data_IF_358985050777
#
_entry.id   IF_358985050777
#
_cell.length_a   1.000
_cell.length_b   1.000
_cell.length_c   1.000
_cell.angle_alpha   90.00
_cell.angle_beta   90.00
_cell.angle_gamma   90.00
#
_symmetry.space_group_name_H-M   'P 1'
#
loop_
_entity.id
_entity.type
_entity.pdbx_description
1 polymer ?
#
# COMPACT_ATOMS: atom_id res chain seq x y z
N UNK A 1 4.82 32.30 6.12
CA UNK A 1 4.49 31.57 6.29
C UNK A 1 2.97 31.44 6.73
N UNK A 2 2.13 31.18 6.28
CA UNK A 2 0.49 31.03 6.43
C UNK A 2 0.36 30.12 7.95
N UNK A 3 -0.10 30.70 8.72
CA UNK A 3 -0.34 29.75 9.91
C UNK A 3 -1.44 28.66 10.17
N UNK A 4 -1.04 27.53 10.86
CA UNK A 4 -1.47 26.65 10.71
C UNK A 4 -3.12 26.94 10.98
N UNK A 5 -3.84 27.89 11.74
CA UNK A 5 -5.25 28.36 11.08
C UNK A 5 -5.63 29.19 10.30
N UNK A 6 -5.09 29.41 9.51
CA UNK A 6 -5.19 29.94 7.91
C UNK A 6 -5.28 28.64 6.97
N UNK A 7 -4.57 27.89 6.92
CA UNK A 7 -4.53 26.47 6.44
C UNK A 7 -5.92 25.54 6.63
N UNK A 8 -5.96 25.87 8.21
CA UNK A 8 -7.08 25.40 8.53
C UNK A 8 -8.72 25.76 8.16
N UNK A 9 -8.40 26.90 7.81
CA UNK A 9 -9.60 27.90 7.37
C UNK A 9 -10.07 27.84 5.79
N UNK A 10 -8.41 27.87 5.45
CA UNK A 10 -8.98 27.54 3.83
C UNK A 10 -9.05 26.03 3.71
N UNK A 11 -9.32 25.10 4.32
CA UNK A 11 -9.21 23.80 3.81
C UNK A 11 -11.20 23.92 4.26
N UNK A 12 -11.24 24.41 5.51
CA UNK A 12 -12.86 24.59 5.62
C UNK A 12 -13.88 25.69 4.88
N UNK A 13 -13.47 26.39 4.12
CA UNK A 13 -14.06 26.92 3.40
C UNK A 13 -14.19 26.39 1.89
N UNK A 14 -13.35 25.13 1.19
CA UNK A 14 -13.17 24.17 0.38
C UNK A 14 -14.27 23.79 0.33
N UNK A 15 -14.05 22.83 1.96
CA UNK A 15 -15.39 21.54 1.68
C UNK A 15 -16.51 22.14 2.15
N UNK A 16 -16.54 23.85 2.36
CA UNK A 16 -18.38 24.01 2.55
C UNK A 16 -18.71 24.67 1.18
N UNK A 17 -17.62 25.15 0.08
CA UNK A 17 -18.28 25.13 -1.27
C UNK A 17 -18.18 24.06 -1.87
N UNK A 18 -17.86 23.10 -1.53
CA UNK A 18 -18.35 21.27 -2.12
C UNK A 18 -19.34 21.05 -1.92
N UNK A 19 -19.96 21.14 -0.68
CA UNK A 19 -21.10 20.92 0.36
C UNK A 19 -22.37 21.29 0.00
N UNK A 20 -21.97 22.49 -0.50
CA UNK A 20 -23.22 23.37 -1.19
C UNK A 20 -23.43 23.24 -3.10
N UNK A 21 -22.52 22.44 -3.48
CA UNK A 21 -22.86 21.87 -4.95
C UNK A 21 -23.73 21.07 -4.97
N UNK A 22 -25.23 21.09 -5.58
CA UNK A 22 -25.97 20.33 -6.38
C UNK A 22 -25.22 18.91 -6.27
N UNK A 23 -25.91 17.66 -6.34
CA UNK A 23 -25.41 16.12 -6.11
C UNK A 23 -24.91 16.43 -7.60
N UNK A 24 -25.79 16.45 -8.64
CA UNK A 24 -25.50 16.16 -9.91
C UNK A 24 -24.48 16.39 -10.18
N UNK A 25 -23.89 17.96 -9.75
CA UNK A 25 -22.52 18.66 -10.12
C UNK A 25 -21.48 17.24 -9.01
N UNK A 26 -21.34 17.45 -7.81
CA UNK A 26 -20.74 16.50 -7.19
C UNK A 26 -20.32 15.27 -8.09
N UNK A 27 -21.36 14.56 -8.29
CA UNK A 27 -20.66 13.23 -9.12
C UNK A 27 -20.48 13.64 -10.56
N UNK A 28 -20.15 14.31 -11.20
CA UNK A 28 -20.05 14.87 -12.29
C UNK A 28 -18.55 15.34 -12.49
N UNK A 29 -18.20 16.16 -11.50
CA UNK A 29 -16.99 16.25 -10.31
C UNK A 29 -16.18 14.88 -10.27
N UNK A 30 -16.73 13.94 -8.77
CA UNK A 30 -16.34 12.36 -8.81
C UNK A 30 -15.85 12.07 -10.15
N UNK A 31 -17.01 11.90 -11.11
CA UNK A 31 -16.67 11.18 -12.36
C UNK A 31 -15.77 11.40 -13.01
N UNK A 32 -15.54 13.01 -13.35
CA UNK A 32 -13.79 13.42 -14.07
C UNK A 32 -12.98 13.30 -13.61
N UNK A 33 -12.83 13.23 -11.95
CA UNK A 33 -12.07 13.27 -10.98
C UNK A 33 -11.41 12.02 -11.26
N UNK A 34 -12.32 10.87 -11.23
CA UNK A 34 -11.25 9.40 -11.23
C UNK A 34 -11.50 8.67 -12.43
N UNK A 35 -11.80 9.70 -13.57
CA UNK A 35 -11.64 9.36 -14.87
C UNK A 35 -10.04 8.48 -15.19
N UNK A 36 -9.36 8.70 -14.81
CA UNK A 36 -7.94 8.31 -15.30
C UNK A 36 -7.58 6.73 -14.45
N UNK A 37 -8.60 6.14 -13.89
CA UNK A 37 -8.79 5.17 -13.73
C UNK A 37 -9.83 4.31 -14.54
N UNK A 38 -10.81 4.61 -15.07
CA UNK A 38 -11.76 4.07 -15.37
C UNK A 38 -11.92 4.03 -17.25
N UNK A 39 -10.57 4.65 -17.59
CA UNK A 39 -10.34 5.13 -18.92
C UNK A 39 -9.89 3.51 -19.36
N UNK A 40 -9.01 2.68 -18.49
CA UNK A 40 -8.60 1.76 -18.77
C UNK A 40 -9.20 0.19 -18.87
N UNK A 41 -10.40 0.95 -18.42
CA UNK A 41 -11.42 -0.40 -18.23
C UNK A 41 -12.62 -0.66 -19.75
N UNK A 42 -12.82 0.45 -20.43
CA UNK A 42 -13.40 0.53 -21.31
C UNK A 42 -13.77 -0.99 -22.41
N UNK A 43 -12.50 -1.60 -22.46
CA UNK A 43 -13.21 -2.96 -23.37
C UNK A 43 -13.45 -3.79 -22.44
N UNK A 44 -14.69 -4.06 -21.88
CA UNK A 44 -15.07 -5.05 -21.14
C UNK A 44 -16.43 -5.95 -21.99
N UNK A 45 -15.54 -7.05 -22.74
CA UNK A 45 -16.72 -7.79 -23.39
C UNK A 45 -16.99 -8.82 -22.47
N UNK A 46 -18.26 -9.29 -23.01
CA UNK A 46 -19.06 -10.14 -22.08
C UNK A 46 -18.24 -11.72 -21.46
N UNK A 47 -18.96 -11.75 -19.95
CA UNK A 47 -18.24 -13.25 -19.57
C UNK A 47 -18.61 -14.04 -19.69
N UNK A 48 -17.53 -14.78 -20.87
CA UNK A 48 -17.35 -16.01 -20.71
C UNK A 48 -16.49 -17.51 -20.15
N UNK A 49 -16.61 -18.36 -20.37
CA UNK A 49 -16.00 -19.35 -19.47
C UNK A 49 -14.66 -19.32 -19.90
N UNK A 50 -13.60 -18.96 -18.67
CA UNK A 50 -12.31 -18.72 -18.50
C UNK A 50 -11.39 -19.97 -19.12
N UNK A 51 -10.87 -19.83 -20.27
CA UNK A 51 -10.08 -21.17 -21.04
C UNK A 51 -8.98 -20.76 -19.90
N UNK A 52 -8.41 -22.32 -19.70
CA UNK A 52 -7.50 -22.87 -18.67
C UNK A 52 -6.21 -22.30 -19.37
N UNK A 53 -5.52 -22.01 -20.66
CA UNK A 53 -4.63 -21.04 -21.40
C UNK A 53 -4.79 -20.26 -22.18
N UNK A 54 -4.52 -19.12 -21.98
CA UNK A 54 -4.72 -18.23 -23.28
C UNK A 54 -4.60 -18.72 -23.94
N UNK A 55 -4.60 -18.55 -25.58
CA UNK A 55 -5.25 -18.91 -27.08
C UNK A 55 -3.19 -17.97 -27.20
N UNK A 56 -3.19 -18.46 -28.02
CA UNK A 56 -1.35 -17.84 -28.49
C UNK A 56 -1.49 -16.81 -29.20
N UNK A 57 -2.78 -16.23 -29.60
CA UNK A 57 -3.61 -14.98 -30.64
C UNK A 57 -3.65 -14.48 -29.31
N UNK A 58 -4.36 -14.26 -27.70
CA UNK A 58 -4.47 -12.83 -27.15
C UNK A 58 -3.70 -12.67 -26.56
N UNK A 59 -3.29 -11.39 -26.43
CA UNK A 59 -2.28 -10.12 -26.12
C UNK A 59 -2.01 -10.56 -24.02
N UNK A 60 -1.13 -10.63 -23.54
CA UNK A 60 -1.01 -11.17 -22.15
C UNK A 60 -1.93 -10.17 -21.22
N UNK A 61 -1.83 -8.76 -21.75
CA UNK A 61 -2.36 -7.94 -21.27
C UNK A 61 -4.26 -7.79 -21.20
N UNK A 62 -5.08 -8.56 -22.24
CA UNK A 62 -6.37 -8.77 -22.30
C UNK A 62 -6.36 -9.55 -21.12
N UNK A 63 -5.90 -10.93 -21.42
CA UNK A 63 -6.21 -12.12 -20.26
C UNK A 63 -5.95 -11.55 -19.35
N UNK A 64 -5.02 -10.98 -18.39
CA UNK A 64 -5.25 -10.45 -17.10
C UNK A 64 -6.05 -9.66 -16.71
N UNK A 65 -6.57 -8.93 -17.75
CA UNK A 65 -7.68 -7.94 -17.71
C UNK A 65 -9.02 -9.00 -17.27
N UNK A 66 -9.19 -9.40 -18.00
CA UNK A 66 -10.29 -10.81 -17.93
C UNK A 66 -10.28 -11.72 -16.51
N UNK A 67 -9.18 -11.66 -15.84
CA UNK A 67 -9.02 -12.89 -14.82
C UNK A 67 -8.70 -11.92 -13.30
N UNK A 68 -8.64 -10.51 -13.59
CA UNK A 68 -8.87 -9.42 -12.42
C UNK A 68 -10.17 -9.61 -12.40
N UNK A 69 -10.93 -9.27 -13.64
CA UNK A 69 -12.81 -8.79 -13.62
C UNK A 69 -13.70 -9.95 -13.33
N UNK A 70 -12.74 -11.51 -13.82
CA UNK A 70 -13.35 -12.67 -13.17
C UNK A 70 -13.35 -12.89 -11.51
N UNK A 71 -12.12 -12.85 -11.25
CA UNK A 71 -11.75 -12.83 -9.61
C UNK A 71 -12.72 -11.61 -9.03
N UNK A 72 -12.74 -10.34 -8.92
CA UNK A 72 -13.28 -9.56 -8.27
C UNK A 72 -14.81 -9.59 -8.33
N UNK A 73 -15.39 -9.95 -9.37
CA UNK A 73 -16.72 -10.34 -9.61
C UNK A 73 -17.46 -11.12 -9.11
N UNK A 74 -16.44 -12.27 -9.43
CA UNK A 74 -17.17 -13.62 -9.21
C UNK A 74 -16.77 -13.42 -7.09
N UNK A 75 -15.62 -13.58 -6.66
CA UNK A 75 -15.67 -13.13 -5.08
C UNK A 75 -16.74 -12.25 -4.50
N UNK A 76 -17.14 -11.26 -5.35
CA UNK A 76 -18.44 -10.51 -4.93
C UNK A 76 -19.83 -11.21 -4.90
N UNK A 77 -20.01 -11.82 -5.85
CA UNK A 77 -20.91 -12.11 -6.46
C UNK A 77 -21.33 -14.04 -5.00
N UNK A 78 -20.21 -14.77 -4.97
CA UNK A 78 -20.45 -15.74 -3.91
C UNK A 78 -19.80 -15.09 -2.79
N UNK A 79 -20.22 -13.68 -2.27
CA UNK A 79 -20.29 -13.06 -1.20
C UNK A 79 -19.01 -13.67 -0.53
N UNK A 80 -18.30 -14.29 -1.06
CA UNK A 80 -16.73 -14.58 -0.63
C UNK A 80 -15.68 -13.34 0.20
N UNK A 81 -16.31 -12.20 -0.05
CA UNK A 81 -15.57 -11.23 0.58
C UNK A 81 -16.61 -10.40 1.77
N UNK A 82 -16.45 -11.29 3.29
CA UNK A 82 -17.54 -10.75 4.15
C UNK A 82 -17.47 -9.47 4.33
N UNK A 83 -18.75 -8.58 5.14
CA UNK A 83 -18.47 -7.14 4.94
C UNK A 83 -18.37 -6.87 6.79
N UNK A 84 -18.03 -5.86 7.19
CA UNK A 84 -18.15 -5.17 8.68
C UNK A 84 -18.82 -4.41 8.22
N UNK A 85 -19.71 -4.08 9.21
CA UNK A 85 -21.13 -2.84 9.04
C UNK A 85 -20.07 -1.72 9.64
N UNK A 86 -18.75 -1.23 10.54
CA UNK A 86 -18.14 -0.42 10.85
C UNK A 86 -16.43 -0.15 9.87
N UNK A 87 -16.27 -1.55 9.30
CA UNK A 87 -14.68 -1.44 9.00
C UNK A 87 -14.44 -1.98 7.34
N UNK A 88 -15.80 -1.67 6.75
CA UNK A 88 -15.33 -2.08 4.85
C UNK A 88 -15.61 -3.73 4.85
N UNK A 89 -14.55 -4.63 5.49
CA UNK A 89 -14.32 -6.08 5.07
C UNK A 89 -13.74 -6.54 6.51
N UNK A 90 -14.41 -7.54 6.59
CA UNK A 90 -13.99 -8.26 8.07
C UNK A 90 -12.44 -9.24 8.15
N UNK A 91 -11.28 -8.82 8.41
CA UNK A 91 -9.70 -8.95 8.52
C UNK A 91 -9.23 -8.42 7.70
N UNK A 92 -9.46 -6.78 7.32
CA UNK A 92 -8.15 -6.47 6.05
C UNK A 92 -7.15 -6.27 7.13
N UNK A 93 -6.22 -6.16 8.50
CA UNK A 93 -5.38 -6.23 8.57
C UNK A 93 -4.40 -7.38 8.86
N UNK A 94 -5.31 -8.44 8.16
CA UNK A 94 -4.24 -9.93 7.81
C UNK A 94 -3.63 -10.36 7.08
N UNK A 95 -3.76 -9.27 5.79
CA UNK A 95 -3.13 -9.67 4.68
C UNK A 95 -2.14 -8.89 4.66
N UNK A 96 -1.96 -7.66 4.98
CA UNK A 96 -0.78 -6.68 5.26
C UNK A 96 0.24 -6.85 6.09
N UNK A 97 -0.38 -7.32 7.38
CA UNK A 97 -0.04 -7.96 8.52
C UNK A 97 0.82 -9.66 7.87
N UNK A 98 0.52 -10.37 6.87
CA UNK A 98 1.20 -11.77 6.76
C UNK A 98 2.01 -10.99 5.48
N UNK A 99 1.87 -9.65 4.47
CA UNK A 99 2.68 -9.33 3.87
C UNK A 99 4.04 -8.72 4.69
N UNK A 100 4.09 -7.82 6.30
CA UNK A 100 4.98 -7.22 6.81
C UNK A 100 6.29 -7.92 6.82
N UNK A 101 6.25 -9.64 7.12
CA UNK A 101 7.33 -10.09 6.40
C UNK A 101 8.37 -10.22 5.79
N UNK A 102 7.89 -9.88 4.25
CA UNK A 102 8.24 -9.86 3.09
C UNK A 102 9.06 -8.15 3.22
N UNK A 103 8.26 -7.11 4.03
CA UNK A 103 9.36 -5.82 3.76
C UNK A 103 10.03 -5.94 5.14
N UNK A 104 10.13 -6.61 5.94
CA UNK A 104 11.09 -7.15 7.16
C UNK A 104 12.51 -7.81 6.59
N UNK A 105 12.14 -8.67 5.68
CA UNK A 105 13.33 -9.47 4.50
C UNK A 105 13.97 -8.14 4.05
N UNK A 106 13.25 -7.87 2.90
CA UNK A 106 13.58 -6.60 2.38
C UNK A 106 14.53 -5.80 3.24
N UNK A 107 14.15 -5.15 4.25
CA UNK A 107 14.86 -4.28 5.28
C UNK A 107 16.09 -4.97 5.73
N UNK A 108 15.90 -5.79 6.22
CA UNK A 108 17.24 -7.22 7.17
C UNK A 108 18.63 -7.04 5.60
N UNK A 109 17.94 -7.41 4.62
CA UNK A 109 18.71 -7.63 3.15
C UNK A 109 19.28 -6.30 3.14
N UNK A 110 19.13 -5.27 3.16
CA UNK A 110 19.75 -3.69 2.66
C UNK A 110 20.89 -3.89 3.52
N UNK A 111 21.18 -4.56 4.61
CA UNK A 111 22.17 -4.35 5.82
C UNK A 111 23.44 -5.84 5.46
N UNK A 112 22.73 -6.24 4.52
CA UNK A 112 23.60 -7.58 4.09
C UNK A 112 23.23 -8.92 4.83
N UNK A 113 22.18 -8.82 5.38
CA UNK A 113 21.59 -9.61 6.88
C UNK A 113 20.75 -11.00 6.12
N UNK A 114 21.41 -12.03 5.18
CA UNK A 114 20.36 -12.89 4.24
C UNK A 114 19.92 -13.84 4.74
N UNK A 115 20.58 -14.97 5.91
CA UNK A 115 19.83 -15.83 6.73
C UNK A 115 18.71 -14.96 7.41
N UNK A 116 18.36 -14.12 7.91
CA UNK A 116 17.65 -13.51 8.60
C UNK A 116 16.46 -13.12 7.58
N UNK A 117 16.78 -12.63 6.52
CA UNK A 117 15.93 -12.52 5.40
C UNK A 117 15.40 -14.05 4.90
N UNK A 118 15.89 -14.65 4.19
CA UNK A 118 15.70 -16.12 4.13
C UNK A 118 14.32 -16.39 5.40
N UNK A 119 15.04 -16.18 6.81
CA UNK A 119 13.64 -16.75 7.70
C UNK A 119 12.52 -16.03 7.53
N UNK A 120 12.66 -14.45 7.05
CA UNK A 120 10.65 -13.85 7.26
C UNK A 120 10.40 -14.02 6.01
N UNK A 121 11.48 -14.49 4.86
CA UNK A 121 10.64 -15.17 3.73
C UNK A 121 10.02 -16.52 3.67
N UNK A 122 10.81 -17.30 4.48
CA UNK A 122 9.94 -18.58 4.95
C UNK A 122 9.00 -19.00 5.50
N UNK A 123 8.66 -17.96 6.77
CA UNK A 123 7.63 -17.78 7.32
C UNK A 123 6.82 -17.39 6.67
N UNK A 124 6.91 -16.33 5.68
CA UNK A 124 5.69 -16.24 4.69
C UNK A 124 5.10 -16.93 3.72
N UNK A 125 6.29 -17.70 3.52
CA UNK A 125 5.63 -18.71 2.30
C UNK A 125 4.99 -19.85 3.13
N UNK A 126 5.54 -20.22 4.52
CA UNK A 126 4.42 -21.21 5.75
C UNK A 126 2.66 -21.00 5.78
N UNK A 127 3.15 -19.25 6.03
CA UNK A 127 1.86 -19.15 6.00
C UNK A 127 0.64 -19.06 4.63
N UNK A 128 1.35 -18.95 3.71
CA UNK A 128 0.55 -18.74 2.18
C UNK A 128 -0.25 -20.20 1.87
N UNK A 129 -0.37 -21.00 2.54
CA UNK A 129 -1.75 -21.98 2.05
C UNK A 129 -3.37 -21.13 2.74
N UNK A 130 -2.99 -20.71 3.94
CA UNK A 130 -3.65 -20.07 5.11
C UNK A 130 -4.66 -18.97 3.95
N UNK A 131 -3.85 -17.95 3.85
CA UNK A 131 -3.66 -16.39 3.34
C UNK A 131 -4.37 -16.47 1.78
N UNK A 132 -4.12 -17.44 0.95
CA UNK A 132 -4.20 -17.31 -0.26
C UNK A 132 -6.00 -17.86 0.05
N UNK A 133 -6.24 -19.09 0.83
CA UNK A 133 -7.95 -19.62 0.99
C UNK A 133 -8.42 -18.87 1.74
N UNK A 134 -8.08 -17.37 2.00
CA UNK A 134 -9.07 -16.32 2.25
C UNK A 134 -9.85 -15.86 1.11
N UNK A 135 -9.58 -15.90 0.23
CA UNK A 135 -9.96 -14.90 -1.11
C UNK A 135 -10.09 -13.12 -0.89
N UNK A 136 -9.07 -13.03 0.08
CA UNK A 136 -9.65 -11.39 0.37
C UNK A 136 -8.72 -10.50 -0.34
N UNK A 137 -10.27 -9.08 -0.97
CA UNK A 137 -10.09 -8.56 -1.79
C UNK A 137 -8.23 -7.34 -1.99
N UNK A 138 -7.67 -7.56 -0.66
CA UNK A 138 -5.85 -7.35 -0.38
C UNK A 138 -5.03 -8.10 -1.13
N UNK A 139 -5.80 -9.31 -1.15
CA UNK A 139 -5.02 -10.56 -1.26
C UNK A 139 -3.76 -10.57 -2.81
N UNK A 140 -4.12 -9.72 -3.73
CA UNK A 140 -3.74 -9.92 -5.10
C UNK A 140 -3.07 -9.15 -5.18
N UNK A 141 -3.03 -7.59 -4.56
CA UNK A 141 -2.11 -6.53 -4.83
C UNK A 141 -0.90 -6.85 -4.08
N UNK A 142 -1.14 -7.14 -2.82
CA UNK A 142 -0.26 -7.60 -1.81
C UNK A 142 0.65 -8.82 -2.32
N UNK A 143 0.28 -10.01 -2.83
CA UNK A 143 0.90 -11.01 -3.07
C UNK A 143 1.89 -10.26 -4.54
N UNK A 144 1.61 -9.49 -5.48
CA UNK A 144 2.26 -9.14 -6.53
C UNK A 144 2.76 -7.87 -5.92
N UNK A 145 2.91 -7.20 -5.05
CA UNK A 145 3.97 -6.48 -4.71
C UNK A 145 4.78 -7.25 -3.47
N UNK A 146 4.83 -7.85 -2.86
CA UNK A 146 5.83 -8.92 -2.24
C UNK A 146 6.94 -9.75 -3.23
N UNK A 147 6.69 -9.87 -4.57
CA UNK A 147 7.31 -9.90 -5.35
C UNK A 147 8.07 -8.94 -6.24
N UNK A 148 7.38 -8.23 -6.46
CA UNK A 148 7.77 -6.17 -6.64
C UNK A 148 8.82 -5.77 -5.79
N UNK A 149 8.55 -6.05 -4.87
CA UNK A 149 9.76 -5.76 -3.47
C UNK A 149 11.24 -6.21 -3.55
N UNK A 150 11.31 -7.42 -5.02
CA UNK A 150 12.61 -8.01 -5.15
C UNK A 150 13.13 -8.05 -6.46
N UNK A 151 12.19 -7.64 -7.38
CA UNK A 151 12.27 -7.81 -8.51
C UNK A 151 13.30 -6.94 -9.10
N UNK A 152 13.63 -6.04 -8.70
CA UNK A 152 14.86 -5.15 -9.44
C UNK A 152 15.98 -5.37 -8.80
N UNK A 153 15.96 -5.26 -7.50
CA UNK A 153 17.68 -5.56 -6.75
C UNK A 153 17.97 -6.92 -6.77
N UNK A 154 17.38 -7.79 -6.53
CA UNK A 154 17.25 -8.90 -5.87
C UNK A 154 16.28 -10.20 -6.83
N UNK A 155 16.67 -10.15 -7.90
CA UNK A 155 15.63 -11.15 -8.97
C UNK A 155 15.72 -12.49 -8.22
N UNK A 156 16.74 -13.01 -8.22
CA UNK A 156 16.72 -14.18 -7.64
C UNK A 156 15.59 -14.82 -6.49
N UNK A 157 15.65 -13.92 -5.74
CA UNK A 157 14.36 -14.13 -4.78
C UNK A 157 13.29 -13.45 -5.03
N UNK A 158 13.29 -12.55 -5.85
CA UNK A 158 11.68 -12.52 -6.67
C UNK A 158 11.06 -13.56 -7.22
N UNK A 159 11.90 -14.09 -7.94
CA UNK A 159 11.87 -15.38 -8.85
C UNK A 159 11.21 -16.68 -8.01
N UNK A 160 12.60 -16.65 -6.73
CA UNK A 160 12.16 -17.90 -5.66
C UNK A 160 10.56 -17.95 -4.68
N UNK A 161 10.61 -16.25 -4.83
CA UNK A 161 8.92 -16.31 -4.08
C UNK A 161 8.07 -16.58 -4.93
N UNK A 162 8.47 -16.29 -5.66
CA UNK A 162 7.20 -16.39 -7.39
C UNK A 162 7.08 -17.85 -7.26
N UNK A 163 7.73 -18.64 -7.29
CA UNK A 163 7.48 -20.21 -7.50
C UNK A 163 6.88 -20.66 -6.45
N UNK A 164 6.98 -20.49 -5.24
CA UNK A 164 6.60 -21.14 -3.90
C UNK A 164 5.42 -20.44 -3.79
N UNK A 165 4.95 -19.31 -4.06
CA UNK A 165 3.52 -18.99 -3.85
C UNK A 165 2.89 -19.86 -5.21
N UNK A 166 3.20 -19.78 -6.52
CA UNK A 166 2.51 -20.61 -7.24
C UNK A 166 2.55 -22.28 -7.12
N UNK A 167 3.40 -22.83 -6.50
CA UNK A 167 3.56 -24.33 -5.98
C UNK A 167 2.62 -24.12 -4.94
N UNK A 168 2.35 -23.69 -4.04
CA UNK A 168 1.73 -23.44 -2.96
C UNK A 168 -0.08 -23.32 -3.58
N UNK A 169 -0.22 -22.63 -4.54
CA UNK A 169 -1.23 -22.47 -4.89
C UNK A 169 -1.74 -23.53 -5.62
N UNK A 170 -1.39 -24.49 -6.40
CA UNK A 170 -1.11 -25.54 -6.71
C UNK A 170 -1.50 -26.83 -5.82
N UNK A 171 -1.65 -26.48 -4.52
CA UNK A 171 -1.65 -27.13 -3.26
C UNK A 171 -3.27 -27.29 -3.19
N UNK A 172 -3.90 -26.42 -3.09
CA UNK A 172 -4.99 -25.46 -2.21
C UNK A 172 -6.44 -26.11 -3.23
N UNK A 173 -7.76 -26.84 -2.70
CA UNK A 173 -8.68 -27.32 -3.22
C UNK A 173 -9.57 -27.32 -4.32
N UNK A 174 -9.02 -25.49 -5.29
CA UNK A 174 -9.22 -25.36 -6.28
C UNK A 174 -7.98 -25.81 -7.83
N UNK A 175 -6.90 -26.47 -7.20
CA UNK A 175 -6.11 -27.47 -8.19
C UNK A 175 -7.04 -27.69 -9.01
N UNK A 176 -6.20 -27.68 -10.41
CA UNK A 176 -6.37 -28.09 -11.35
C UNK A 176 -7.67 -27.45 -12.20
N UNK A 177 -8.56 -26.79 -11.20
CA UNK A 177 -9.64 -25.50 -11.41
C UNK A 177 -9.06 -24.31 -12.10
N UNK A 178 -10.35 -23.62 -13.15
CA UNK A 178 -10.53 -22.69 -13.39
C UNK A 178 -10.59 -21.23 -12.66
N UNK A 179 -10.19 -21.50 -11.17
CA UNK A 179 -10.63 -20.98 -10.36
C UNK A 179 -9.50 -19.31 -10.73
N UNK A 180 -9.83 -18.24 -10.74
CA UNK A 180 -9.48 -17.10 -10.97
C UNK A 180 -8.43 -16.63 -10.42
N UNK A 181 -7.85 -16.72 -9.10
CA UNK A 181 -6.61 -16.19 -8.40
C UNK A 181 -6.00 -17.01 -8.59
N UNK A 182 -6.19 -18.69 -8.84
CA UNK A 182 -5.06 -19.63 -9.21
C UNK A 182 -4.66 -19.50 -10.94
N UNK A 183 -5.12 -18.74 -11.95
CA UNK A 183 -4.89 -18.82 -13.00
C UNK A 183 -4.17 -17.25 -12.47
N UNK A 184 -4.69 -16.27 -11.97
CA UNK A 184 -3.51 -15.14 -11.79
C UNK A 184 -2.07 -15.30 -11.42
N UNK A 185 -2.20 -16.24 -10.54
CA UNK A 185 -1.09 -16.63 -9.99
C UNK A 185 -0.05 -17.24 -10.62
N UNK A 186 -0.82 -18.29 -11.52
CA UNK A 186 -0.21 -19.12 -13.15
C UNK A 186 0.40 -17.97 -14.00
N UNK A 187 -0.33 -16.79 -14.54
CA UNK A 187 -0.06 -16.31 -15.46
C UNK A 187 1.50 -15.11 -14.67
N UNK A 188 1.29 -14.78 -13.22
CA UNK A 188 2.16 -13.90 -13.05
C UNK A 188 3.71 -14.77 -12.79
N UNK A 189 3.33 -16.33 -12.63
CA UNK A 189 4.54 -16.98 -12.57
C UNK A 189 5.03 -16.98 -14.14
N UNK A 190 4.66 -17.21 -14.84
CA UNK A 190 4.71 -17.57 -16.56
C UNK A 190 5.44 -16.02 -16.68
N UNK A 191 5.21 -15.11 -16.40
CA UNK A 191 5.36 -13.78 -16.68
C UNK A 191 7.32 -13.73 -16.22
N UNK A 192 7.38 -14.07 -15.52
CA UNK A 192 8.56 -13.82 -14.21
C UNK A 192 8.51 -12.30 -13.68
N UNK A 193 9.22 -11.90 -12.73
CA UNK A 193 9.85 -10.75 -12.07
C UNK A 193 9.73 -9.90 -12.91
N UNK A 194 10.70 -9.72 -14.14
CA UNK A 194 11.37 -8.88 -14.95
C UNK A 194 9.81 -7.88 -16.03
N UNK A 195 8.90 -8.96 -16.45
CA UNK A 195 7.63 -8.94 -17.25
C UNK A 195 6.64 -8.54 -16.42
N UNK A 196 6.62 -8.54 -15.03
CA UNK A 196 5.89 -8.85 -13.78
C UNK A 196 5.90 -6.86 -13.95
N UNK A 197 7.26 -6.16 -13.83
CA UNK A 197 7.62 -5.04 -13.54
C UNK A 197 7.49 -4.41 -14.42
N UNK A 198 7.51 -4.77 -16.04
CA UNK A 198 7.03 -4.23 -17.13
C UNK A 198 5.39 -3.99 -16.98
N UNK A 199 4.74 -4.95 -16.57
CA UNK A 199 3.22 -4.80 -16.31
C UNK A 199 2.83 -3.92 -15.23
N UNK A 200 3.71 -4.21 -14.25
CA UNK A 200 2.97 -3.78 -13.01
C UNK A 200 1.74 -2.15 -13.16
N UNK A 201 1.97 -1.49 -13.70
CA UNK A 201 1.56 0.63 -13.95
C UNK A 201 0.32 -0.16 -13.96
N UNK A 202 0.16 -0.66 -15.43
CA UNK A 202 -1.22 -0.84 -16.21
C UNK A 202 -2.35 -2.11 -15.27
N UNK A 203 -1.29 -3.37 -14.43
CA UNK A 203 -2.06 -4.20 -13.50
C UNK A 203 -2.80 -3.49 -12.21
N UNK A 204 -1.96 -2.91 -11.74
CA UNK A 204 -2.28 -2.16 -10.48
C UNK A 204 -3.96 -1.46 -10.22
N UNK A 205 -3.36 -0.39 -11.95
CA UNK A 205 -4.16 0.43 -11.88
C UNK A 205 -5.89 -0.41 -12.08
N UNK A 206 -5.36 -1.20 -13.05
CA UNK A 206 -6.46 -1.68 -13.59
C UNK A 206 -7.34 -2.62 -12.49
N UNK A 207 -6.93 -3.68 -11.29
CA UNK A 207 -7.45 -3.88 -10.32
C UNK A 207 -8.14 -3.37 -9.24
N UNK A 208 -7.81 -1.73 -9.21
CA UNK A 208 -8.46 -1.05 -8.56
C UNK A 208 -9.48 -0.53 -9.35
N UNK A 209 -9.58 0.11 -10.44
CA UNK A 209 -10.34 -0.03 -11.18
C UNK A 209 -11.48 -0.89 -11.41
N UNK A 210 -11.44 -1.93 -11.51
CA UNK A 210 -12.23 -3.29 -11.65
C UNK A 210 -13.05 -2.94 -9.87
N UNK A 211 -12.48 -2.85 -9.12
CA UNK A 211 -12.98 -2.90 -7.28
C UNK A 211 -13.60 -1.77 -7.28
N UNK A 212 -13.37 -0.65 -7.67
CA UNK A 212 -14.22 0.77 -8.46
C UNK A 212 -15.32 0.25 -8.03
N UNK A 213 -15.39 -0.33 -9.52
CA UNK A 213 -16.51 -0.58 -10.82
C UNK A 213 -17.50 -1.65 -10.17
N UNK A 214 -17.02 -2.15 -9.38
CA UNK A 214 -17.62 -3.61 -8.87
C UNK A 214 -18.19 -3.31 -7.32
N UNK A 215 -17.43 -2.56 -6.74
CA UNK A 215 -17.94 -2.15 -5.27
C UNK A 215 -18.99 -0.95 -5.08
N UNK A 216 -18.37 -0.22 -6.28
CA UNK A 216 -19.16 1.01 -6.01
C UNK A 216 -18.43 2.28 -5.40
N UNK A 217 -18.72 3.74 -5.70
CA UNK A 217 -18.03 4.97 -5.47
C UNK A 217 -17.53 5.38 -4.09
N UNK A 218 -18.93 4.65 -3.25
CA UNK A 218 -18.84 5.31 -1.77
C UNK A 218 -18.28 4.57 -0.80
N UNK A 219 -16.99 3.27 -1.27
CA UNK A 219 -16.89 2.41 -0.18
C UNK A 219 -15.92 2.73 0.63
N UNK A 220 -15.66 2.66 1.65
CA UNK A 220 -14.15 2.42 2.71
C UNK A 220 -13.09 1.98 1.64
N UNK A 221 -13.25 0.25 1.34
CA UNK A 221 -12.22 0.10 1.00
C UNK A 221 -11.82 0.38 -0.12
N UNK A 222 -12.35 0.93 -1.12
CA UNK A 222 -11.71 1.66 -2.12
C UNK A 222 -10.73 2.62 -1.95
N UNK A 223 -11.31 3.54 -0.97
CA UNK A 223 -9.98 4.26 -0.48
C UNK A 223 -9.06 3.40 0.20
N UNK A 224 -8.91 2.43 0.85
CA UNK A 224 -8.02 1.44 2.11
C UNK A 224 -7.09 1.55 0.32
N UNK A 225 -7.73 0.66 -0.31
CA UNK A 225 -6.84 0.05 -1.68
C UNK A 225 -6.46 1.39 -2.45
N UNK A 226 -7.12 2.29 -2.68
CA UNK A 226 -6.28 3.49 -3.88
C UNK A 226 -5.41 4.20 -2.96
N UNK A 227 -5.57 4.26 -1.11
CA UNK A 227 -3.83 5.06 -0.25
C UNK A 227 -3.19 3.95 -1.11
N UNK A 228 -3.08 2.91 -0.39
CA UNK A 228 -1.97 1.82 -0.65
C UNK A 228 -1.57 1.55 -2.20
N UNK A 229 -2.21 1.76 -3.26
CA UNK A 229 -1.91 2.22 -4.29
C UNK A 229 -1.04 3.22 -4.68
N UNK A 230 -1.41 4.34 -4.49
CA UNK A 230 -0.68 5.35 -4.67
C UNK A 230 0.96 5.16 -3.53
N UNK A 231 1.20 4.42 -2.73
CA UNK A 231 2.15 4.03 -2.10
C UNK A 231 3.06 3.03 -2.88
N UNK A 232 2.48 2.50 -3.57
CA UNK A 232 2.67 1.39 -4.47
C UNK A 232 3.16 1.92 -5.52
N UNK A 233 2.62 2.85 -6.24
CA UNK A 233 3.05 3.79 -7.48
C UNK A 233 4.42 4.49 -7.07
N UNK A 234 4.26 5.01 -6.17
CA UNK A 234 5.94 5.91 -6.10
C UNK A 234 7.03 4.86 -5.50
N UNK A 235 6.63 3.86 -4.55
CA UNK A 235 8.18 3.02 -3.90
C UNK A 235 8.12 2.46 -4.82
N UNK A 236 7.57 2.03 -6.06
CA UNK A 236 8.20 0.97 -7.07
C UNK A 236 8.67 1.65 -8.31
N UNK A 237 8.56 2.78 -8.10
CA UNK A 237 8.70 3.55 -9.47
C UNK A 237 8.18 3.48 -10.48
N UNK A 238 6.52 3.20 -10.36
CA UNK A 238 5.96 2.80 -11.61
C UNK A 238 5.38 3.79 -12.44
N UNK A 239 5.23 5.26 -11.54
CA UNK A 239 5.00 6.38 -11.93
C UNK A 239 5.79 7.67 -11.85
N UNK A 240 5.93 8.27 -12.18
CA UNK A 240 6.45 9.43 -11.59
C UNK A 240 6.18 10.35 -10.67
N UNK A 241 7.23 11.02 -9.79
CA UNK A 241 6.68 11.31 -8.64
C UNK A 241 5.32 12.24 -8.86
N UNK A 242 5.47 13.19 -9.90
CA UNK A 242 4.33 14.18 -9.98
C UNK A 242 3.05 14.06 -10.80
N UNK A 243 2.99 12.57 -11.55
CA UNK A 243 1.95 12.02 -11.54
C UNK A 243 1.24 11.48 -10.71
N UNK A 244 1.52 10.96 -9.73
CA UNK A 244 1.38 10.34 -8.56
C UNK A 244 1.00 11.30 -7.48
N UNK A 245 1.12 12.31 -7.30
CA UNK A 245 1.20 13.66 -6.69
C UNK A 245 -0.80 13.68 -7.12
N UNK A 246 -0.83 14.10 -8.70
CA UNK A 246 -1.60 14.70 -9.93
C UNK A 246 -2.69 13.81 -9.13
N UNK A 247 -2.64 12.38 -9.31
CA UNK A 247 -3.77 11.43 -9.03
C UNK A 247 -4.21 11.21 -7.55
N UNK A 248 -3.04 11.51 -6.49
CA UNK A 248 -3.41 11.64 -5.50
C UNK A 248 -3.97 12.99 -4.47
N UNK A 249 -4.00 13.87 -5.19
CA UNK A 249 -4.89 14.80 -5.46
C UNK A 249 -5.92 15.18 -5.65
N UNK A 250 -6.14 13.94 -6.77
CA UNK A 250 -7.68 13.54 -7.29
C UNK A 250 -8.76 12.55 -6.43
N UNK A 251 -7.83 11.72 -5.79
CA UNK A 251 -8.63 11.03 -5.01
C UNK A 251 -8.91 11.61 -3.49
N UNK A 252 -7.79 12.83 -2.84
CA UNK A 252 -7.93 13.00 -1.37
C UNK A 252 -9.25 14.02 -2.32
N UNK A 253 -9.19 14.49 -2.93
CA UNK A 253 -10.85 15.39 -3.85
C UNK A 253 -12.02 14.47 -3.29
N UNK A 254 -11.82 13.66 -4.05
CA UNK A 254 -12.83 12.64 -4.50
C UNK A 254 -13.92 11.91 -3.22
N UNK A 255 -12.60 11.38 -2.05
CA UNK A 255 -12.49 11.14 -0.88
C UNK A 255 -13.60 12.00 -0.02
N UNK A 256 -12.79 13.71 -0.38
CA UNK A 256 -14.16 14.59 0.34
C UNK A 256 -15.46 15.20 0.09
N UNK A 257 -15.43 14.84 -1.60
CA UNK A 257 -16.76 14.89 -2.28
C UNK A 257 -18.10 14.33 -1.83
N UNK A 258 -17.56 12.88 -1.53
CA UNK A 258 -17.96 11.79 -1.20
C UNK A 258 -18.53 11.87 0.48
N UNK A 259 -17.94 12.47 1.34
CA UNK A 259 -18.01 12.41 2.54
C UNK A 259 -17.23 11.63 3.26
N UNK A 260 -16.71 10.70 2.81
CA UNK A 260 -15.22 9.90 2.95
C UNK A 260 -14.28 10.64 3.77
N UNK A 261 -13.88 11.48 4.41
CA UNK A 261 -12.94 12.66 4.86
C UNK A 261 -12.58 11.98 6.43
N UNK A 262 -13.53 11.15 6.99
CA UNK A 262 -13.50 11.09 8.47
C UNK A 262 -13.40 9.61 8.54
N UNK A 263 -12.22 8.47 8.31
CA UNK A 263 -11.69 7.33 8.03
C UNK A 263 -10.21 7.53 8.61
N UNK A 264 -9.47 6.30 8.85
CA UNK A 264 -7.80 5.70 8.39
C UNK A 264 -7.76 6.26 7.09
N UNK A 265 -8.22 5.53 6.21
CA UNK A 265 -7.74 5.26 4.99
C UNK A 265 -7.66 6.96 4.47
N UNK A 266 -8.55 7.52 4.68
CA UNK A 266 -8.38 8.83 3.74
C UNK A 266 -6.95 9.72 4.71
N UNK A 267 -6.44 9.45 5.65
CA UNK A 267 -5.82 10.17 6.59
C UNK A 267 -4.14 9.30 6.07
N UNK A 268 -4.62 7.73 5.54
CA UNK A 268 -3.39 7.18 5.01
C UNK A 268 -2.80 7.65 3.17
N UNK A 269 -4.17 7.95 2.77
CA UNK A 269 -4.03 8.72 1.56
C UNK A 269 -3.72 10.01 1.65
N UNK A 270 -3.68 10.67 2.58
CA UNK A 270 -2.84 12.43 2.77
C UNK A 270 -1.52 11.88 2.90
N UNK A 271 -1.02 10.74 4.12
CA UNK A 271 -0.08 10.47 4.77
C UNK A 271 0.93 10.42 3.05
N UNK A 272 0.46 9.57 1.93
CA UNK A 272 1.36 8.60 0.84
C UNK A 272 1.22 9.92 0.24
N UNK A 273 0.26 10.71 0.16
CA UNK A 273 0.89 12.09 -0.85
C UNK A 273 1.35 13.12 -0.37
N UNK A 274 1.64 13.30 1.08
CA UNK A 274 2.64 13.98 1.68
C UNK A 274 4.31 13.22 0.94
N UNK A 275 4.08 11.77 1.04
CA UNK A 275 5.32 11.30 0.70
C UNK A 275 5.88 11.76 -0.97
N UNK A 276 4.34 11.71 -1.57
CA UNK A 276 4.94 11.79 -3.02
C UNK A 276 5.60 13.53 -3.47
N UNK A 277 4.65 14.27 -2.75
CA UNK A 277 4.84 15.87 -2.37
C UNK A 277 6.31 16.06 -1.92
N UNK A 278 7.09 15.10 -1.41
CA UNK A 278 8.60 15.00 -0.64
C UNK A 278 9.29 15.00 -1.38
N UNK A 279 9.21 14.00 -2.66
CA UNK A 279 9.98 13.34 -3.46
C UNK A 279 9.71 14.18 -4.76
N UNK A 280 8.49 15.04 -4.79
CA UNK A 280 9.05 16.28 -5.85
C UNK A 280 9.48 17.40 -5.00
N UNK A 281 10.51 17.43 -3.88
CA UNK A 281 11.05 18.63 -3.48
C UNK A 281 9.44 19.53 -3.37
N UNK A 282 8.48 19.08 -3.02
CA UNK A 282 7.61 20.77 -2.51
C UNK A 282 7.28 20.35 -1.05
N UNK A 283 8.42 19.96 -0.34
CA UNK A 283 8.48 20.14 1.05
C UNK A 283 7.26 20.63 1.51
N UNK A 284 6.68 22.19 1.64
CA UNK A 284 5.73 23.14 2.18
C UNK A 284 4.33 22.48 1.87
N UNK A 285 4.12 21.81 0.86
CA UNK A 285 2.58 21.00 0.74
C UNK A 285 3.15 19.74 1.39
N UNK A 286 4.19 18.93 1.17
CA UNK A 286 4.25 17.78 2.10
C UNK A 286 4.08 18.17 3.56
N UNK A 287 4.37 19.35 4.32
CA UNK A 287 4.60 19.81 5.92
C UNK A 287 3.36 19.67 6.19
N UNK A 288 2.15 21.09 5.51
CA UNK A 288 0.97 21.08 5.69
C UNK A 288 0.20 20.12 5.64
N UNK A 289 -0.44 18.65 4.53
CA UNK A 289 -0.76 17.69 5.05
C UNK A 289 -0.23 16.99 6.10
N UNK A 290 1.03 16.79 6.37
CA UNK A 290 1.49 16.23 7.60
C UNK A 290 0.97 16.66 8.77
N UNK A 291 0.88 17.85 9.04
CA UNK A 291 0.58 18.85 10.20
C UNK A 291 -1.20 18.83 10.17
N UNK A 292 -1.83 18.85 9.15
CA UNK A 292 -3.01 18.40 9.40
C UNK A 292 -3.61 16.93 9.69
N UNK A 293 -2.81 16.05 9.40
CA UNK A 293 -2.90 14.26 9.97
C UNK A 293 -3.15 14.92 11.34
N UNK A 294 -2.18 15.06 11.92
CA UNK A 294 -1.32 15.49 13.34
C UNK A 294 -2.30 16.07 14.02
N UNK A 295 -3.55 17.33 13.46
CA UNK A 295 -4.03 18.27 14.30
C UNK A 295 -5.45 17.36 13.88
N UNK A 296 -5.37 16.51 13.66
CA UNK A 296 -6.82 15.69 13.30
C UNK A 296 -6.94 14.30 14.30
N UNK A 297 -7.29 15.03 15.14
CA UNK A 297 -7.84 14.20 16.92
C UNK A 297 -9.22 13.71 16.70
N UNK A 298 -9.10 12.70 16.67
CA UNK A 298 -11.02 12.71 16.80
C UNK A 298 -10.77 11.11 17.52
N UNK A 299 -11.59 11.19 18.57
CA UNK A 299 -12.07 10.41 19.70
C UNK A 299 -12.44 8.73 19.13
N UNK A 300 -13.05 8.70 17.66
CA UNK A 300 -13.57 8.07 16.98
C UNK A 300 -12.72 7.20 16.04
N UNK A 301 -11.25 7.86 15.39
CA UNK A 301 -10.67 7.51 14.43
C UNK A 301 -9.01 6.84 15.31
N UNK A 302 -9.55 5.73 15.39
CA UNK A 302 -7.40 4.89 16.17
C UNK A 302 -6.66 4.89 15.03
N UNK A 303 -6.24 6.48 14.74
CA UNK A 303 -5.15 6.61 14.28
C UNK A 303 -3.75 6.56 14.53
N UNK A 304 -3.88 5.80 15.53
CA UNK A 304 -2.64 5.72 16.63
C UNK A 304 -1.91 4.98 15.82
N UNK A 305 -2.15 3.56 15.17
CA UNK A 305 -1.50 2.79 14.33
C UNK A 305 -0.62 3.94 13.14
N UNK A 306 -0.52 4.84 12.30
CA UNK A 306 -0.19 5.16 11.45
C UNK A 306 0.44 5.93 11.85
N UNK A 307 0.95 6.42 13.22
CA UNK A 307 1.68 7.57 14.10
C UNK A 307 2.95 7.28 13.49
N UNK A 308 3.79 6.03 13.68
CA UNK A 308 5.04 5.80 13.43
C UNK A 308 5.61 6.33 11.69
N UNK A 309 4.41 5.48 11.22
CA UNK A 309 5.15 6.54 9.60
C UNK A 309 5.17 8.13 9.11
N UNK A 310 3.68 8.40 10.11
CA UNK A 310 3.46 9.68 9.96
C UNK A 310 5.09 10.71 10.51
N UNK A 311 5.48 9.95 11.69
CA UNK A 311 7.07 11.21 12.24
C UNK A 311 8.12 10.20 11.20
N UNK A 312 8.27 9.38 10.29
CA UNK A 312 9.38 8.84 10.01
C UNK A 312 8.72 10.21 8.22
N UNK A 313 7.60 10.15 8.31
CA UNK A 313 7.33 11.23 6.92
C UNK A 313 7.96 12.50 7.00
N UNK A 314 7.85 13.07 8.88
CA UNK A 314 8.03 14.36 8.66
C UNK A 314 9.63 14.46 8.93
N UNK A 315 10.51 13.35 10.20
CA UNK A 315 11.19 12.87 9.70
C UNK A 315 12.40 13.35 8.33
N UNK A 316 11.58 12.73 7.72
CA UNK A 316 12.14 12.99 5.92
C UNK A 316 12.19 14.28 5.51
N UNK A 317 10.67 14.97 5.66
CA UNK A 317 10.96 16.31 5.35
C UNK A 317 11.85 17.17 6.03
N UNK A 318 12.19 16.64 7.58
CA UNK A 318 13.11 18.02 8.03
C UNK A 318 14.40 17.24 7.97
N UNK A 319 14.63 16.55 7.37
CA UNK A 319 15.80 16.42 6.78
C UNK A 319 16.13 16.95 5.04
N UNK A 320 15.19 16.66 4.68
CA UNK A 320 15.15 17.53 3.15
C UNK A 320 15.46 18.55 3.52
N UNK A 321 14.29 19.61 4.38
CA UNK A 321 14.73 20.63 4.16
C UNK A 321 16.24 21.28 5.50
N UNK A 322 17.30 20.33 5.35
CA UNK A 322 18.17 20.25 6.17
C UNK A 322 18.14 20.80 8.29
N UNK A 323 17.72 20.40 8.40
CA UNK A 323 17.03 20.50 9.99
C UNK A 323 17.39 19.03 10.58
N UNK A 324 18.67 18.41 10.95
CA UNK A 324 19.17 17.25 10.99
C UNK A 324 18.19 16.88 12.38
N UNK A 325 18.89 17.62 13.31
CA UNK A 325 18.05 17.75 14.77
C UNK A 325 16.31 17.43 15.03
N UNK A 326 15.58 18.01 13.98
CA UNK A 326 14.09 17.82 13.83
C UNK A 326 13.59 16.43 13.30
N UNK A 327 14.57 15.60 12.49
CA UNK A 327 14.65 14.74 11.66
C UNK A 327 14.86 13.86 12.83
N UNK A 328 16.32 14.03 13.72
CA UNK A 328 16.25 12.70 14.55
C UNK A 328 15.35 12.55 15.97
N UNK A 329 15.04 13.80 16.14
CA UNK A 329 13.69 13.80 17.24
C UNK A 329 12.28 13.54 16.50
N UNK A 330 12.13 13.57 15.14
CA UNK A 330 11.31 12.87 14.61
C UNK A 330 11.21 11.29 14.53
N UNK A 331 12.29 11.07 13.72
CA UNK A 331 12.33 9.64 13.87
C UNK A 331 12.63 8.47 15.48
N UNK A 332 13.31 9.28 16.43
CA UNK A 332 13.06 8.63 17.61
C UNK A 332 11.60 8.51 18.21
N UNK A 333 11.03 9.66 17.70
CA UNK A 333 9.65 9.70 18.36
C UNK A 333 8.91 8.90 17.83
N UNK A 334 8.54 8.08 16.03
CA UNK A 334 8.27 7.17 15.57
C UNK A 334 8.63 5.88 16.11
N UNK A 335 10.26 5.68 16.62
CA UNK A 335 10.54 4.17 17.44
C UNK A 335 9.71 4.42 18.63
N UNK A 336 9.58 5.03 19.75
CA UNK A 336 8.51 4.90 20.86
C UNK A 336 7.44 4.90 20.88
N UNK A 337 6.57 5.26 19.57
CA UNK A 337 5.02 5.50 19.32
C UNK A 337 5.06 3.74 18.58
N UNK A 338 6.13 3.15 17.80
CA UNK A 338 6.07 2.12 17.46
C UNK A 338 6.02 1.03 18.19
N UNK A 339 7.29 1.03 19.54
CA UNK A 339 7.30 0.26 21.04
C UNK A 339 5.87 0.36 21.40
N UNK A 340 4.89 1.43 21.69
CA UNK A 340 3.96 1.20 22.38
C UNK A 340 2.78 0.87 21.74
N UNK A 341 2.67 0.52 20.73
CA UNK A 341 1.43 0.10 19.78
C UNK A 341 1.59 -1.15 19.39
N UNK A 342 2.80 -1.52 18.69
CA UNK A 342 3.18 -3.01 18.38
C UNK A 342 3.77 -3.96 18.92
N UNK A 343 4.34 -3.37 20.15
CA UNK A 343 5.18 -3.52 20.94
C UNK A 343 6.64 -3.81 20.97
N UNK A 344 7.38 -3.85 21.73
CA UNK A 344 8.96 -3.78 21.23
C UNK A 344 9.53 -4.81 20.38
N UNK A 345 8.81 -6.25 20.21
CA UNK A 345 9.32 -7.19 19.01
C UNK A 345 8.34 -6.79 17.70
N UNK A 346 8.18 -6.37 17.57
CA UNK A 346 7.32 -5.76 15.76
C UNK A 346 7.97 -5.83 14.82
N UNK A 347 7.23 -5.77 13.50
CA UNK A 347 8.02 -5.81 12.15
C UNK A 347 7.68 -3.86 11.80
N UNK A 348 6.85 -3.50 13.02
CA UNK A 348 6.96 -1.84 13.21
C UNK A 348 7.88 -1.36 13.63
N UNK A 349 8.03 -2.07 14.98
CA UNK A 349 9.43 -1.85 15.76
C UNK A 349 11.09 -2.06 15.13
N UNK A 350 11.13 -3.01 14.15
CA UNK A 350 12.06 -3.15 13.66
C UNK A 350 12.25 -2.01 12.56
N UNK A 351 11.20 -1.50 11.64
CA UNK A 351 11.12 -0.54 10.46
C UNK A 351 11.87 0.52 11.34
N UNK A 352 11.20 1.16 12.25
CA UNK A 352 11.56 2.27 12.76
C UNK A 352 12.88 2.65 13.18
N UNK A 353 13.33 1.42 13.71
CA UNK A 353 14.57 1.42 14.44
C UNK A 353 15.86 1.51 13.44
N UNK A 354 15.66 0.77 12.39
CA UNK A 354 16.32 0.80 10.67
C UNK A 354 16.15 2.31 10.17
N UNK A 355 15.12 2.82 10.04
CA UNK A 355 14.88 4.05 9.80
C UNK A 355 15.53 4.87 10.63
N UNK A 356 15.38 5.36 11.96
CA UNK A 356 16.29 6.03 12.91
C UNK A 356 17.84 5.87 13.13
N UNK A 357 18.06 4.43 12.52
CA UNK A 357 19.84 4.54 12.75
C UNK A 357 20.19 5.01 10.93
N UNK A 358 19.61 5.09 10.11
CA UNK A 358 20.11 5.95 8.88
C UNK A 358 19.97 7.01 9.08
N UNK A 359 19.02 7.62 10.06
CA UNK A 359 18.96 9.16 9.93
C UNK A 359 20.12 9.50 10.91
N UNK A 360 20.65 9.01 12.39
CA UNK A 360 21.35 8.92 12.87
C UNK A 360 22.94 9.29 12.39
N UNK A 361 23.16 7.81 10.86
CA UNK A 361 24.40 7.84 10.09
C UNK A 361 24.56 9.74 9.42
N UNK A 362 23.33 9.56 9.06
CA UNK A 362 23.33 11.45 8.07
C UNK A 362 23.62 12.11 9.42
N UNK A 363 23.28 11.94 10.02
CA UNK A 363 23.77 13.18 10.87
C UNK A 363 24.75 13.08 11.93
N UNK A 364 25.96 11.99 11.76
CA UNK A 364 27.27 11.48 12.39
C UNK A 364 26.78 11.62 13.74
N UNK A 365 25.97 11.17 14.53
CA UNK A 365 25.97 10.59 15.74
C UNK A 365 26.06 9.54 16.01
N UNK A 366 27.39 9.19 16.37
CA UNK A 366 27.74 7.72 16.40
C UNK A 366 27.37 7.03 18.12
N UNK A 367 27.22 7.86 19.10
CA UNK A 367 26.99 7.04 20.29
C UNK A 367 25.65 6.74 20.19
N UNK A 368 24.84 7.95 19.70
CA UNK A 368 23.28 6.80 19.66
C UNK A 368 23.33 5.62 18.41
N UNK A 369 23.59 5.88 17.42
CA UNK A 369 23.66 5.04 16.30
C UNK A 369 24.09 3.20 16.99
N UNK A 370 25.35 3.42 17.60
CA UNK A 370 25.53 1.92 18.83
C UNK A 370 24.58 1.52 19.65
N UNK A 371 23.74 2.45 20.52
CA UNK A 371 22.96 1.63 21.15
C UNK A 371 21.51 1.64 20.05
N UNK A 372 21.05 1.97 18.75
CA UNK A 372 19.95 1.67 17.93
C UNK A 372 20.34 0.53 17.43
N UNK A 373 21.63 0.57 16.76
CA UNK A 373 22.28 -0.99 16.57
C UNK A 373 21.72 -2.45 17.11
N UNK A 374 22.50 -2.60 18.09
CA UNK A 374 21.86 -2.75 19.83
C UNK A 374 20.68 -3.08 19.68
N UNK A 375 19.56 -2.63 19.93
CA UNK A 375 18.14 -2.80 19.88
C UNK A 375 18.01 -3.56 18.38
N UNK A 376 18.04 -3.19 17.59
CA UNK A 376 17.75 -2.98 16.14
C UNK A 376 17.95 -5.18 16.08
N UNK A 377 19.50 -5.43 16.67
CA UNK A 377 19.55 -6.92 16.39
C UNK A 377 19.15 -7.40 17.83
N UNK A 378 18.68 -6.96 18.35
CA UNK A 378 17.86 -7.55 19.60
C UNK A 378 15.99 -7.83 19.29
N UNK A 379 15.77 -7.06 18.67
CA UNK A 379 14.26 -7.15 18.12
C UNK A 379 14.68 -8.35 16.57
N UNK A 380 15.49 -8.36 15.99
CA UNK A 380 15.73 -9.08 14.83
C UNK A 380 16.09 -10.40 15.62
N UNK A 381 16.65 -10.68 16.71
CA UNK A 381 16.74 -11.91 17.07
C UNK A 381 15.35 -12.31 17.97
N UNK A 382 14.82 -11.56 18.48
CA UNK A 382 13.25 -11.87 18.60
C UNK A 382 11.92 -12.20 18.22
N UNK A 383 12.22 -11.70 16.58
CA UNK A 383 11.25 -11.97 15.71
C UNK A 383 11.26 -12.82 14.93
N UNK A 384 13.13 -13.68 15.05
CA UNK A 384 13.08 -15.06 14.45
C UNK A 384 12.75 -16.27 15.14
N UNK A 385 13.01 -15.98 16.75
CA UNK A 385 12.74 -17.24 17.93
C UNK A 385 10.55 -17.27 17.74
#
# INVERSE_FOLDING_TARGET
>A
MLSLADNKAATKKRQEYFRRLPKGKQMELITRVLQPFIATSQDSAIAHPVLITPPDDIRVPEYYMRLLNSYVRGSVEAKNWPRDAKSGFKNEDTVPAWCSSVMSAAVVLKDGRNAEAIQFLRHFIRQAPIQLSRQDPLLFSFVYTSVLFFARDHLHIAQWLLQNIYHVSETLPWVGSSHPLRLLIQVIFRLGPKEMIAHARPIILAYISVIHDTLGTAYPIVQDMMSDTIWRLLRYELMSADEVVNLGRRMVLAAELQGQDRCKDHLNLKMHLASAYLKTRNYREARLLTEEIMGTQHEDFHNERMMPSLHMTISRIDEAEGRLDKAMESACKAVIVSRKIFGDWSDWTLNSLNFYSQVLKKANETKLLEGVLLDLDYVVKKLEG
#
